data_IF_048720781000
#
_entry.id   IF_048720781000
#
_cell.length_a   1.000
_cell.length_b   1.000
_cell.length_c   1.000
_cell.angle_alpha   90.00
_cell.angle_beta   90.00
_cell.angle_gamma   90.00
#
_symmetry.space_group_name_H-M   'P 1'
#
loop_
_entity.id
_entity.type
_entity.pdbx_description
1 polymer ?
#
# COMPACT_ATOMS: atom_id res chain seq x y z
N UNK A 1 -5.25 41.33 -73.79
CA UNK A 1 -5.87 41.26 -72.44
C UNK A 1 -5.55 40.07 -72.19
N UNK A 2 -4.80 38.80 -72.89
CA UNK A 2 -5.14 37.55 -72.03
C UNK A 2 -4.13 37.57 -70.96
N UNK A 3 -2.95 38.14 -71.16
CA UNK A 3 -1.99 37.39 -70.36
C UNK A 3 -2.42 37.99 -68.94
N UNK A 4 -3.04 38.96 -68.64
CA UNK A 4 -3.60 39.62 -67.14
C UNK A 4 -4.35 38.26 -66.86
N UNK A 5 -4.99 37.07 -67.30
CA UNK A 5 -6.36 36.79 -67.08
C UNK A 5 -5.39 35.26 -66.17
N UNK A 6 -4.22 35.16 -67.01
CA UNK A 6 -3.48 33.98 -66.98
C UNK A 6 -2.86 33.94 -65.93
N UNK A 7 -2.15 35.12 -65.35
CA UNK A 7 -1.64 35.44 -63.96
C UNK A 7 -2.74 35.57 -63.15
N UNK A 8 -3.51 36.32 -62.90
CA UNK A 8 -4.63 35.86 -62.22
C UNK A 8 -5.07 35.22 -61.60
N UNK A 9 -5.26 33.48 -62.81
CA UNK A 9 -5.37 32.59 -62.36
C UNK A 9 -4.39 31.84 -61.60
N UNK A 10 -3.16 32.05 -61.85
CA UNK A 10 -1.94 30.92 -61.66
C UNK A 10 -1.71 31.59 -59.87
N UNK A 11 -2.10 33.29 -59.44
CA UNK A 11 -2.14 33.54 -58.08
C UNK A 11 -3.04 32.83 -57.36
N UNK A 12 -4.13 33.02 -58.01
CA UNK A 12 -5.76 32.50 -57.40
C UNK A 12 -5.37 30.47 -56.65
N UNK A 13 -4.74 29.92 -57.89
CA UNK A 13 -4.39 28.40 -57.65
C UNK A 13 -3.34 28.74 -56.30
N UNK A 14 -2.11 28.91 -56.83
CA UNK A 14 -1.13 29.60 -55.38
C UNK A 14 -2.01 29.57 -54.07
N UNK A 15 -3.13 30.27 -53.73
CA UNK A 15 -3.87 31.14 -52.77
C UNK A 15 -4.79 29.88 -52.11
N UNK A 16 -5.34 28.89 -53.14
CA UNK A 16 -6.32 28.50 -52.61
C UNK A 16 -5.06 26.96 -52.16
N UNK A 17 -4.26 26.70 -52.76
CA UNK A 17 -3.65 25.92 -52.31
C UNK A 17 -2.78 26.37 -50.88
N UNK A 18 -2.35 27.27 -50.77
CA UNK A 18 -1.93 28.11 -49.53
C UNK A 18 -3.20 27.24 -48.44
N UNK A 19 -3.76 28.06 -48.88
CA UNK A 19 -5.47 27.56 -47.90
C UNK A 19 -5.85 26.29 -47.51
N UNK A 20 -5.51 25.84 -48.56
CA UNK A 20 -6.36 24.15 -47.98
C UNK A 20 -4.93 23.39 -47.40
N UNK A 21 -3.49 23.40 -47.19
CA UNK A 21 -2.71 23.36 -46.68
C UNK A 21 -2.64 23.69 -45.25
N UNK A 22 -2.99 25.11 -44.97
CA UNK A 22 -3.39 25.54 -43.77
C UNK A 22 -4.25 25.44 -42.91
N UNK A 23 -5.51 24.77 -44.20
CA UNK A 23 -6.79 24.35 -43.45
C UNK A 23 -6.37 22.99 -42.73
N UNK A 24 -6.09 21.96 -43.74
CA UNK A 24 -4.81 20.54 -43.54
C UNK A 24 -4.51 20.64 -42.11
N UNK A 25 -3.50 21.45 -42.27
CA UNK A 25 -2.67 21.18 -40.64
C UNK A 25 -3.35 21.63 -39.23
N UNK A 26 -4.33 22.61 -39.71
CA UNK A 26 -5.75 22.96 -38.31
C UNK A 26 -6.08 21.83 -38.18
N UNK A 27 -6.64 21.01 -39.44
CA UNK A 27 -7.70 20.08 -39.04
C UNK A 27 -6.95 19.07 -37.99
N UNK A 28 -5.41 18.60 -38.36
CA UNK A 28 -4.41 18.00 -38.15
C UNK A 28 -4.04 18.47 -36.32
N UNK A 29 -3.87 19.09 -35.90
CA UNK A 29 -3.93 20.11 -34.68
C UNK A 29 -4.96 20.10 -33.94
N UNK A 30 -6.28 20.10 -34.42
CA UNK A 30 -7.24 20.09 -33.78
C UNK A 30 -7.81 18.51 -33.27
N UNK A 31 -7.60 17.49 -33.99
CA UNK A 31 -7.47 16.28 -34.00
C UNK A 31 -6.74 15.90 -33.54
N UNK A 32 -5.35 16.31 -33.38
CA UNK A 32 -4.09 15.77 -32.53
C UNK A 32 -4.43 16.23 -31.03
N UNK A 33 -5.27 17.42 -31.00
CA UNK A 33 -5.11 18.00 -29.60
C UNK A 33 -6.39 16.94 -28.92
N UNK A 34 -7.65 16.85 -29.73
CA UNK A 34 -8.89 16.15 -29.53
C UNK A 34 -8.03 14.37 -28.86
N UNK A 35 -7.44 13.87 -29.52
CA UNK A 35 -7.26 12.83 -29.12
C UNK A 35 -6.21 12.92 -27.57
N UNK A 36 -5.17 13.43 -27.67
CA UNK A 36 -4.61 14.14 -26.48
C UNK A 36 -5.70 13.71 -25.23
N UNK A 37 -6.53 15.13 -25.31
CA UNK A 37 -7.51 15.05 -24.42
C UNK A 37 -8.42 13.99 -23.83
N UNK A 38 -8.90 13.22 -24.88
CA UNK A 38 -9.20 11.81 -24.58
C UNK A 38 -8.52 11.00 -24.23
N UNK A 39 -7.43 10.57 -24.20
CA UNK A 39 -6.30 9.84 -23.57
C UNK A 39 -6.07 10.04 -22.47
N UNK A 40 -5.98 11.67 -22.13
CA UNK A 40 -5.76 12.00 -20.87
C UNK A 40 -6.74 11.76 -19.77
N UNK A 41 -8.30 12.08 -20.06
CA UNK A 41 -9.57 11.54 -20.02
C UNK A 41 -9.73 10.44 -19.79
N UNK A 42 -9.44 9.74 -20.12
CA UNK A 42 -9.62 7.73 -20.29
C UNK A 42 -8.69 7.74 -19.01
N UNK A 43 -7.36 7.79 -18.93
CA UNK A 43 -6.18 7.86 -17.92
C UNK A 43 -6.63 8.23 -16.59
N UNK A 44 -7.51 9.60 -16.52
CA UNK A 44 -8.37 10.22 -15.04
C UNK A 44 -9.23 9.13 -14.90
N UNK A 45 -9.87 8.66 -15.58
CA UNK A 45 -11.34 7.79 -15.46
C UNK A 45 -11.11 6.33 -15.31
N UNK A 46 -10.28 5.31 -15.65
CA UNK A 46 -9.35 4.79 -15.40
C UNK A 46 -9.13 4.34 -13.62
N UNK A 47 -8.48 5.59 -12.93
CA UNK A 47 -8.26 5.96 -11.17
C UNK A 47 -9.45 5.85 -10.58
N UNK A 48 -10.54 5.68 -10.87
CA UNK A 48 -12.04 6.16 -10.26
C UNK A 48 -12.28 4.86 -9.97
N UNK A 49 -12.44 4.60 -8.15
CA UNK A 49 -13.05 3.54 -7.65
C UNK A 49 -14.91 3.50 -7.75
N UNK A 50 -15.45 3.13 -7.78
CA UNK A 50 -16.94 3.28 -7.66
C UNK A 50 -17.30 2.16 -6.73
N UNK A 51 -17.28 2.38 -5.20
CA UNK A 51 -17.97 1.83 -4.21
C UNK A 51 -19.57 1.67 -3.91
N UNK A 52 -20.29 0.63 -3.71
CA UNK A 52 -21.37 0.41 -3.98
C UNK A 52 -21.31 0.17 -2.05
N UNK A 53 -22.02 1.08 -1.66
CA UNK A 53 -22.51 1.02 -0.22
C UNK A 53 -24.50 0.34 0.25
N UNK A 54 -23.70 -0.87 0.22
CA UNK A 54 -25.32 -1.86 0.49
C UNK A 54 -26.49 -1.14 -0.87
N UNK A 55 -25.99 -0.98 -1.60
CA UNK A 55 -27.32 -0.67 -2.88
C UNK A 55 -28.02 0.80 -2.84
N UNK A 56 -27.23 1.86 -1.99
CA UNK A 56 -28.21 3.40 -1.56
C UNK A 56 -27.12 4.03 -1.84
N UNK A 57 -26.52 4.23 -1.84
CA UNK A 57 -25.66 5.73 -2.90
C UNK A 57 -23.92 5.22 -3.61
N UNK A 58 -23.72 5.67 -5.14
CA UNK A 58 -22.81 5.70 -5.33
C UNK A 58 -21.54 6.73 -4.48
N UNK A 59 -21.22 6.57 -3.70
CA UNK A 59 -19.91 7.63 -3.48
C UNK A 59 -18.80 7.56 -4.07
N UNK A 60 -18.57 8.44 -4.99
CA UNK A 60 -17.26 8.47 -5.52
C UNK A 60 -16.34 8.70 -4.09
N UNK A 61 -15.42 7.15 -4.60
CA UNK A 61 -14.53 7.32 -3.68
C UNK A 61 -13.19 8.06 -4.68
N UNK A 62 -12.80 9.28 -3.82
CA UNK A 62 -11.78 10.06 -4.61
C UNK A 62 -10.63 9.00 -4.79
N UNK A 63 -10.33 8.40 -5.90
CA UNK A 63 -8.89 8.09 -6.45
C UNK A 63 -8.03 9.08 -6.18
N UNK A 64 -6.88 8.95 -4.77
CA UNK A 64 -6.08 9.36 -4.79
C UNK A 64 -5.13 8.73 -5.32
N UNK A 65 -4.19 9.51 -6.31
CA UNK A 65 -3.20 8.86 -7.24
C UNK A 65 -2.27 7.45 -6.33
N UNK A 66 -2.35 6.54 -7.39
CA UNK A 66 -1.74 5.23 -6.93
C UNK A 66 -0.05 5.41 -5.96
N UNK A 67 0.52 6.23 -6.37
CA UNK A 67 1.65 6.33 -5.90
C UNK A 67 1.78 7.10 -4.27
N UNK A 68 0.55 7.77 -4.25
CA UNK A 68 0.53 8.29 -2.59
C UNK A 68 -0.24 7.29 -1.71
N UNK A 69 -0.77 6.83 -2.38
CA UNK A 69 -1.45 5.76 -1.29
C UNK A 69 -1.04 4.26 -1.22
N UNK A 70 0.29 3.96 -1.62
CA UNK A 70 0.83 2.76 -1.62
C UNK A 70 2.04 3.02 -0.70
N UNK A 71 2.52 3.95 -0.24
CA UNK A 71 2.81 3.97 0.90
C UNK A 71 1.82 3.84 2.46
N UNK A 72 0.98 4.39 2.10
CA UNK A 72 -0.09 4.53 3.53
C UNK A 72 -0.70 2.70 3.14
N UNK A 73 -0.56 2.44 2.32
CA UNK A 73 -1.17 0.79 1.92
C UNK A 73 -0.06 -0.07 2.86
N UNK A 74 1.07 0.57 2.43
CA UNK A 74 2.20 -0.31 3.00
C UNK A 74 2.70 -0.19 4.65
N UNK A 75 2.44 0.27 5.35
CA UNK A 75 2.57 1.19 6.92
C UNK A 75 1.49 0.45 7.59
N UNK A 76 -0.20 0.03 6.79
CA UNK A 76 -1.36 0.03 7.30
C UNK A 76 -1.12 -1.75 6.90
N UNK A 77 -0.90 -1.98 6.22
CA UNK A 77 0.10 -3.47 6.12
C UNK A 77 1.05 -4.24 7.07
N UNK A 78 1.44 -3.48 7.47
CA UNK A 78 3.07 -3.50 8.59
C UNK A 78 2.11 -3.51 9.82
N UNK A 79 1.85 -2.26 10.14
CA UNK A 79 0.74 -2.12 11.44
C UNK A 79 0.11 -3.58 11.32
N UNK A 80 -0.89 -4.04 10.58
CA UNK A 80 -1.90 -5.42 10.97
C UNK A 80 -1.24 -6.08 10.90
N UNK A 81 -0.15 -6.42 10.41
CA UNK A 81 1.04 -7.77 10.45
C UNK A 81 1.23 -7.92 12.47
N UNK A 82 2.24 -6.58 12.47
CA UNK A 82 2.28 -6.59 14.00
C UNK A 82 0.94 -7.25 15.40
N UNK A 83 -0.33 -5.83 14.96
CA UNK A 83 -1.24 -6.66 15.65
C UNK A 83 -1.67 -7.69 15.68
N UNK A 84 -1.71 -8.26 14.80
CA UNK A 84 -2.12 -10.09 14.48
C UNK A 84 -1.14 -10.86 14.99
N UNK A 85 0.69 -10.82 15.14
CA UNK A 85 1.32 -11.47 15.33
C UNK A 85 1.87 -11.53 16.90
N UNK A 86 1.67 -9.39 17.37
CA UNK A 86 2.10 -9.89 18.71
C UNK A 86 1.49 -9.55 19.75
N UNK A 87 -0.21 -9.68 19.60
CA UNK A 87 -1.33 -9.37 20.24
C UNK A 87 -1.78 -10.22 20.44
N UNK A 88 -1.52 -10.65 21.71
CA UNK A 88 -1.79 -12.58 22.63
C UNK A 88 -2.87 -12.33 23.61
N UNK A 89 -3.94 -13.40 23.90
CA UNK A 89 -4.57 -13.61 25.09
C UNK A 89 -4.38 -14.80 25.61
N UNK A 90 -4.63 -15.12 26.46
CA UNK A 90 -4.33 -16.35 26.94
C UNK A 90 -5.36 -17.55 26.46
N UNK A 91 -5.27 -17.58 25.46
CA UNK A 91 -6.37 -18.43 24.79
C UNK A 91 -6.10 -18.96 23.50
N UNK A 92 -5.57 -20.52 23.44
CA UNK A 92 -4.71 -20.81 22.46
C UNK A 92 -5.49 -20.36 21.04
N UNK A 93 -7.02 -20.63 20.81
CA UNK A 93 -7.58 -20.99 19.50
C UNK A 93 -7.36 -19.23 19.18
N UNK A 94 -7.45 -18.32 19.93
CA UNK A 94 -7.26 -17.00 19.34
C UNK A 94 -5.74 -16.71 18.91
N UNK A 95 -4.58 -17.08 19.94
CA UNK A 95 -3.37 -17.18 19.58
C UNK A 95 -3.35 -17.93 18.17
N UNK A 96 -3.90 -18.96 17.46
CA UNK A 96 -3.32 -19.89 16.64
C UNK A 96 -4.47 -19.07 15.61
N UNK A 97 -5.28 -18.53 15.54
CA UNK A 97 -5.85 -17.92 14.92
C UNK A 97 -5.39 -16.38 14.74
N UNK A 98 -5.34 -15.60 15.10
CA UNK A 98 -4.21 -14.35 15.01
C UNK A 98 -3.23 -14.66 13.76
N UNK A 99 -2.23 -15.70 14.68
CA UNK A 99 -0.79 -16.12 13.87
C UNK A 99 -1.24 -16.36 12.96
N UNK A 100 -1.69 -17.51 12.40
CA UNK A 100 -2.10 -17.72 10.83
C UNK A 100 -2.67 -16.67 10.34
N UNK A 101 -3.36 -15.37 10.36
CA UNK A 101 -3.64 -14.47 9.68
C UNK A 101 -2.25 -13.93 9.54
N UNK A 102 -1.71 -13.48 10.58
CA UNK A 102 -0.43 -12.72 10.13
C UNK A 102 0.13 -13.11 9.17
N UNK A 103 0.56 -14.82 8.95
CA UNK A 103 1.34 -15.54 7.77
C UNK A 103 1.18 -15.44 6.85
N UNK A 104 -0.22 -14.48 6.20
CA UNK A 104 -0.92 -14.20 5.23
C UNK A 104 -0.28 -13.27 4.47
N UNK A 105 0.44 -12.25 5.42
CA UNK A 105 1.04 -11.11 5.20
C UNK A 105 2.24 -10.68 5.09
N UNK A 106 3.54 -12.38 5.44
CA UNK A 106 4.29 -12.42 5.74
C UNK A 106 5.24 -13.36 5.02
N UNK A 107 6.35 -13.55 4.61
CA UNK A 107 7.30 -15.12 4.36
C UNK A 107 7.35 -15.97 4.87
N UNK A 108 8.41 -16.75 4.51
CA UNK A 108 8.98 -18.05 5.45
C UNK A 108 9.65 -17.33 6.52
N UNK A 109 9.99 -16.10 6.85
CA UNK A 109 10.72 -15.66 8.13
C UNK A 109 10.17 -15.45 9.10
N UNK A 110 8.77 -14.98 8.98
CA UNK A 110 8.05 -14.53 10.33
C UNK A 110 6.93 -16.00 10.69
N UNK A 111 7.35 -17.02 9.60
CA UNK A 111 6.54 -18.52 10.09
C UNK A 111 7.75 -19.33 10.80
N UNK A 112 9.05 -19.19 10.55
CA UNK A 112 10.56 -19.60 11.28
C UNK A 112 10.45 -18.82 13.02
N UNK A 113 9.92 -17.51 12.75
CA UNK A 113 10.30 -16.62 14.53
C UNK A 113 8.82 -17.50 15.11
N UNK A 114 7.66 -18.00 14.31
CA UNK A 114 6.86 -17.81 15.47
C UNK A 114 7.29 -19.45 15.66
N UNK A 115 7.66 -20.76 14.89
CA UNK A 115 7.81 -22.07 14.66
C UNK A 115 9.27 -21.77 16.16
N UNK A 116 10.01 -20.97 16.28
CA UNK A 116 11.07 -21.02 17.03
C UNK A 116 10.31 -20.73 18.67
N UNK A 117 9.59 -19.93 18.64
CA UNK A 117 9.06 -19.57 20.04
C UNK A 117 8.15 -20.22 20.49
N UNK A 118 7.22 -21.15 19.25
CA UNK A 118 6.79 -22.19 19.88
C UNK A 118 7.45 -23.61 20.16
N UNK A 119 8.44 -23.67 19.61
CA UNK A 119 9.42 -24.76 20.58
C UNK A 119 9.81 -24.21 21.80
N UNK A 120 10.11 -22.98 21.53
CA UNK A 120 10.66 -22.68 23.37
C UNK A 120 9.33 -22.55 24.35
N UNK A 121 8.32 -22.80 24.08
CA UNK A 121 7.01 -22.65 24.88
C UNK A 121 6.91 -21.45 25.22
N UNK A 122 6.95 -20.14 24.76
CA UNK A 122 6.50 -19.08 24.75
C UNK A 122 4.95 -19.56 25.11
N UNK A 123 4.51 -19.86 23.94
CA UNK A 123 2.87 -19.39 23.89
C UNK A 123 2.13 -20.24 24.72
N UNK A 124 2.50 -21.53 25.35
CA UNK A 124 2.51 -22.19 26.82
C UNK A 124 2.62 -21.49 27.89
N UNK A 125 3.66 -20.41 28.13
CA UNK A 125 3.78 -19.34 29.09
C UNK A 125 2.59 -18.51 29.10
N UNK A 126 2.05 -17.99 27.80
CA UNK A 126 1.19 -17.07 27.49
C UNK A 126 -0.08 -17.23 28.39
N UNK A 127 -0.32 -18.65 28.03
CA UNK A 127 -1.63 -19.27 28.27
C UNK A 127 -1.75 -19.78 29.88
N UNK A 128 -0.38 -20.34 30.38
CA UNK A 128 -0.53 -20.80 31.62
C UNK A 128 -0.53 -19.69 32.60
N UNK A 129 0.42 -18.40 32.12
CA UNK A 129 0.51 -17.42 33.45
C UNK A 129 -0.63 -16.26 32.96
N UNK A 130 -1.57 -16.94 32.39
CA UNK A 130 -2.57 -15.82 32.29
C UNK A 130 -2.29 -14.28 31.87
N UNK A 131 -1.55 -14.34 30.23
CA UNK A 131 -0.66 -12.93 29.88
C UNK A 131 -1.75 -12.41 28.74
N UNK A 132 -1.81 -11.40 29.11
CA UNK A 132 -2.12 -10.49 27.93
C UNK A 132 -1.58 -9.54 27.43
N UNK A 133 -0.79 -9.50 26.23
CA UNK A 133 0.07 -8.62 25.29
C UNK A 133 -0.64 -7.87 24.15
N UNK A 134 -0.16 -6.64 24.06
CA UNK A 134 -1.02 -6.03 23.39
C UNK A 134 0.24 -5.15 22.59
N UNK A 135 0.25 -4.89 21.47
CA UNK A 135 1.34 -3.88 20.48
C UNK A 135 0.75 -2.66 20.66
N UNK A 136 2.01 -1.96 20.48
CA UNK A 136 1.52 -0.06 20.12
C UNK A 136 2.62 0.12 19.56
N UNK A 137 1.94 0.74 17.91
CA UNK A 137 3.12 0.84 16.64
C UNK A 137 3.77 2.45 17.37
N UNK A 138 4.66 3.30 17.81
CA UNK A 138 4.95 4.39 17.60
C UNK A 138 5.07 5.19 16.73
N UNK A 139 5.98 4.42 15.65
CA UNK A 139 6.45 5.07 14.36
C UNK A 139 7.06 3.72 13.40
N UNK A 140 6.93 4.35 12.00
CA UNK A 140 7.33 3.18 11.37
C UNK A 140 8.17 4.08 10.51
N UNK A 141 9.09 3.78 9.96
CA UNK A 141 10.46 4.58 8.67
C UNK A 141 10.65 3.16 7.74
N UNK A 142 10.33 4.35 6.72
CA UNK A 142 9.29 3.45 5.55
C UNK A 142 10.62 4.19 4.33
N UNK A 143 11.51 3.02 3.84
CA UNK A 143 12.04 3.94 2.39
C UNK A 143 11.79 3.49 1.13
N UNK A 144 10.93 3.92 0.40
CA UNK A 144 10.18 3.84 -0.93
C UNK A 144 11.07 3.96 -2.18
N UNK A 145 12.54 4.53 -2.03
CA UNK A 145 13.00 5.26 -3.28
C UNK A 145 13.88 4.12 -3.77
N UNK A 146 13.86 2.73 -2.90
CA UNK A 146 14.50 1.66 -3.19
C UNK A 146 13.61 0.16 -3.16
N UNK A 147 13.70 -0.72 -4.28
CA UNK A 147 12.90 -1.61 -4.42
C UNK A 147 13.76 -2.97 -4.20
N UNK A 148 13.24 -3.76 -3.03
CA UNK A 148 12.22 -4.16 -2.06
C UNK A 148 12.34 -2.88 -1.20
N UNK A 149 11.10 -2.39 -0.37
CA UNK A 149 10.95 -1.04 0.40
C UNK A 149 11.48 -1.65 1.53
N UNK A 150 12.21 -1.14 2.51
CA UNK A 150 12.84 -1.35 3.51
C UNK A 150 11.96 -0.59 4.55
N UNK A 151 11.97 -1.45 5.69
CA UNK A 151 10.41 -1.02 6.59
C UNK A 151 11.37 -1.30 8.04
N UNK A 152 11.63 -0.13 9.06
CA UNK A 152 11.86 -0.24 10.34
C UNK A 152 11.06 0.44 11.19
N UNK A 153 10.06 -0.71 12.37
CA UNK A 153 8.70 -0.16 12.90
C UNK A 153 9.99 -0.86 14.27
N UNK A 154 9.07 0.79 14.88
CA UNK A 154 9.61 0.83 16.56
C UNK A 154 8.15 0.98 17.13
N UNK A 155 7.69 -0.27 18.13
CA UNK A 155 6.68 0.21 18.90
C UNK A 155 7.16 -0.16 20.33
N UNK A 156 5.77 -0.60 21.20
CA UNK A 156 5.79 -0.82 22.64
C UNK A 156 5.11 -2.35 22.73
N UNK A 157 5.58 -3.24 23.49
CA UNK A 157 4.61 -4.21 23.81
C UNK A 157 4.33 -3.87 25.44
N UNK A 158 2.82 -4.03 25.84
CA UNK A 158 2.37 -3.82 26.92
C UNK A 158 1.99 -5.13 27.40
N UNK A 159 2.53 -6.25 28.17
CA UNK A 159 2.30 -7.27 28.96
C UNK A 159 2.09 -7.25 30.32
N UNK A 160 0.38 -7.22 30.46
CA UNK A 160 -0.40 -7.46 31.30
C UNK A 160 -0.12 -9.27 32.26
N UNK A 161 0.67 -9.36 33.77
CA UNK A 161 0.65 -10.28 34.32
C UNK A 161 -0.47 -9.81 35.24
N UNK A 162 -0.95 -11.26 36.55
CA UNK A 162 -1.80 -10.75 37.89
C UNK A 162 -0.78 -9.75 38.05
N UNK A 163 0.10 -10.53 38.66
CA UNK A 163 1.08 -9.99 39.39
C UNK A 163 2.00 -8.43 38.98
N UNK A 164 1.64 -7.99 37.79
CA UNK A 164 2.59 -7.14 37.14
C UNK A 164 1.93 -6.59 35.85
N UNK A 165 2.77 -5.39 35.55
CA UNK A 165 2.65 -4.82 34.11
C UNK A 165 3.93 -4.84 33.60
N UNK A 166 4.20 -5.01 32.30
CA UNK A 166 5.76 -4.86 31.86
C UNK A 166 4.96 -4.11 30.39
N UNK A 167 6.17 -2.84 30.19
CA UNK A 167 6.50 -2.20 28.85
C UNK A 167 7.58 -2.79 28.40
N UNK A 168 7.59 -3.32 27.50
CA UNK A 168 8.94 -3.64 26.60
C UNK A 168 9.24 -3.07 25.16
N UNK A 169 10.29 -2.69 24.52
CA UNK A 169 10.58 -2.45 23.59
C UNK A 169 9.91 -3.29 22.40
N UNK A 170 9.99 -3.01 21.29
CA UNK A 170 9.37 -4.17 20.28
C UNK A 170 11.07 -3.22 18.91
N UNK A 171 11.48 -3.53 18.32
CA UNK A 171 12.35 -2.88 17.13
C UNK A 171 12.18 -4.13 15.85
N UNK A 172 11.43 -3.99 14.95
CA UNK A 172 11.76 -4.85 14.15
C UNK A 172 12.25 -4.58 12.55
N UNK A 173 12.50 -5.01 11.64
CA UNK A 173 13.03 -4.83 10.22
C UNK A 173 12.25 -5.35 9.26
N UNK A 174 11.85 -5.46 8.11
CA UNK A 174 11.59 -6.51 6.96
C UNK A 174 11.68 -5.53 5.67
N UNK A 175 11.69 -6.22 4.69
CA UNK A 175 11.29 -5.52 3.36
C UNK A 175 9.76 -5.86 2.90
N UNK A 176 9.20 -5.23 2.20
CA UNK A 176 8.33 -5.05 1.41
C UNK A 176 8.02 -5.30 -0.16
N UNK A 177 7.56 -6.34 -0.43
CA UNK A 177 7.43 -6.93 -1.29
C UNK A 177 6.34 -6.74 -2.34
N UNK A 178 5.99 -6.59 -3.19
CA UNK A 178 4.30 -6.43 -4.33
C UNK A 178 3.86 -7.79 -4.47
N UNK A 179 2.93 -8.05 -4.02
CA UNK A 179 2.33 -9.10 -3.76
C UNK A 179 0.88 -8.87 -4.85
N UNK A 180 -0.28 -10.02 -5.31
CA UNK A 180 -1.02 -10.35 -5.38
C UNK A 180 -2.65 -9.56 -4.78
N UNK A 181 -3.17 -8.83 -4.95
CA UNK A 181 -4.22 -8.50 -3.61
C UNK A 181 -4.95 -9.89 -3.75
N UNK A 182 -5.42 -10.24 -2.34
CA UNK A 182 -6.08 -11.17 -1.98
C UNK A 182 -7.45 -10.84 -0.71
N UNK A 183 -8.42 -11.41 -0.61
CA UNK A 183 -9.36 -11.77 0.70
C UNK A 183 -8.32 -11.37 2.36
N UNK A 184 -6.96 -12.50 1.77
CA UNK A 184 -6.47 -11.79 3.07
C UNK A 184 -5.08 -11.14 3.32
N UNK A 185 -5.29 -10.63 2.11
CA UNK A 185 -4.07 -9.98 1.95
C UNK A 185 -4.57 -8.83 1.22
N UNK A 186 -5.28 -7.93 1.24
CA UNK A 186 -5.78 -6.86 0.81
C UNK A 186 -4.91 -5.42 0.13
N UNK A 187 -3.70 -5.03 0.72
CA UNK A 187 -2.92 -4.40 0.84
C UNK A 187 -1.54 -4.75 -0.85
N UNK A 188 -1.99 -6.01 -0.87
CA UNK A 188 -0.72 -6.25 -1.75
C UNK A 188 0.78 -6.64 -1.54
N UNK A 189 0.65 -6.70 -0.49
CA UNK A 189 2.75 -6.43 0.08
C UNK A 189 2.87 -7.84 0.74
N UNK A 190 4.16 -8.45 0.54
CA UNK A 190 4.51 -9.73 1.78
C UNK A 190 5.46 -8.98 2.20
N UNK A 191 5.78 -8.94 3.36
CA UNK A 191 6.55 -8.47 4.05
C UNK A 191 7.82 -10.20 4.25
N UNK A 192 9.18 -9.94 3.68
CA UNK A 192 10.62 -10.18 3.39
C UNK A 192 11.41 -10.08 5.03
N UNK A 193 12.09 -11.36 5.08
CA UNK A 193 13.56 -11.08 5.69
C UNK A 193 12.76 -10.69 7.14
N UNK A 194 11.52 -10.88 7.83
CA UNK A 194 11.24 -10.51 8.98
C UNK A 194 12.19 -10.74 9.94
N UNK A 195 12.68 -9.68 11.23
CA UNK A 195 13.59 -9.73 11.63
C UNK A 195 13.52 -8.60 13.01
N UNK A 196 13.15 -9.47 14.36
CA UNK A 196 13.20 -8.36 15.69
C UNK A 196 14.85 -8.10 15.81
N UNK A 197 15.03 -6.97 16.06
CA UNK A 197 16.73 -6.00 16.36
C UNK A 197 16.54 -5.87 17.29
N UNK A 198 15.47 -5.66 18.14
CA UNK A 198 15.48 -5.12 19.93
C UNK A 198 13.92 -5.55 19.99
N UNK A 199 14.40 -6.40 21.62
CA UNK A 199 12.83 -6.93 22.47
C UNK A 199 13.33 -6.83 23.97
N UNK A 200 13.50 -5.24 24.49
CA UNK A 200 14.26 -5.53 25.73
C UNK A 200 12.81 -4.47 26.47
N UNK A 201 13.06 -5.09 28.18
CA UNK A 201 12.20 -4.59 29.18
C UNK A 201 12.32 -3.18 29.55
N UNK A 202 11.43 -1.96 29.27
CA UNK A 202 12.10 -0.62 29.29
C UNK A 202 11.82 -0.40 30.75
N UNK A 203 10.48 -0.82 31.05
CA UNK A 203 9.60 -0.78 33.03
C UNK A 203 9.03 -1.90 32.97
N UNK A 204 9.20 -2.07 34.46
CA UNK A 204 7.91 -3.24 34.87
C UNK A 204 7.19 -2.33 36.32
N UNK A 205 6.17 -2.63 36.56
CA UNK A 205 5.26 -1.81 37.63
C UNK A 205 4.65 -3.20 38.38
N UNK A 206 4.84 -3.36 39.99
CA UNK A 206 3.74 -4.17 40.12
C UNK A 206 2.31 -3.85 40.36
N UNK A 207 2.02 -4.79 40.64
CA UNK A 207 0.41 -4.47 40.50
C UNK A 207 0.30 -4.76 41.64
#
# INVERSE_FOLDING_TARGET
MEFKSLTNIETSFRQIRLFALVFICLCALVTGFAVWNSYSFAEKQRQKIYVLDNGKSLMLALSQDMAQNRPIEAKSHVKRFHELFFTLSPDKDAIESNVRRSLFLADKSAYNYYKDLSEKGYYNRVISGNINQTVEIDSMKCDFDQYPYKVNTYARQLIVRESSLTVRSLVTSCRLLNATRSDNNPHGFIMEAFTITENKDLQTIKR
#
